data_IF_551484165135
#
_entry.id   IF_551484165135
#
_cell.length_a   1.000
_cell.length_b   1.000
_cell.length_c   1.000
_cell.angle_alpha   90.00
_cell.angle_beta   90.00
_cell.angle_gamma   90.00
#
_symmetry.space_group_name_H-M   'P 1'
#
loop_
_entity.id
_entity.type
_entity.pdbx_description
1 polymer ?
#
# COMPACT_ATOMS: atom_id res chain seq x y z
N UNK A 1 -30.77 43.53 -52.95
CA UNK A 1 -30.71 44.22 -51.99
C UNK A 1 -30.92 42.96 -50.53
N UNK A 2 -29.46 43.14 -49.90
CA UNK A 2 -29.80 42.56 -48.41
C UNK A 2 -28.31 40.94 -48.58
N UNK A 3 -27.46 41.58 -48.64
CA UNK A 3 -26.58 40.37 -48.29
C UNK A 3 -26.22 39.67 -47.08
N UNK A 4 -25.93 38.35 -47.56
CA UNK A 4 -26.07 37.46 -46.36
C UNK A 4 -24.73 36.96 -45.91
N UNK A 5 -23.85 38.03 -44.49
CA UNK A 5 -23.16 37.47 -44.55
C UNK A 5 -23.01 35.99 -43.83
N UNK A 6 -21.82 35.20 -44.20
CA UNK A 6 -21.89 33.64 -44.34
C UNK A 6 -20.71 34.06 -42.97
N UNK A 7 -20.68 33.75 -42.03
CA UNK A 7 -20.31 33.08 -40.65
C UNK A 7 -19.59 31.74 -40.78
N UNK A 8 -18.35 31.81 -41.36
CA UNK A 8 -17.19 30.59 -40.71
C UNK A 8 -16.98 30.53 -39.49
N UNK A 9 -17.42 29.61 -38.31
CA UNK A 9 -17.13 29.27 -37.21
C UNK A 9 -15.69 28.17 -37.60
N UNK A 10 -14.62 28.93 -37.09
CA UNK A 10 -13.33 28.15 -37.12
C UNK A 10 -13.51 27.24 -35.51
N UNK A 11 -13.94 26.10 -35.79
CA UNK A 11 -13.88 25.35 -34.72
C UNK A 11 -12.32 24.59 -34.29
N UNK A 12 -11.65 25.47 -33.21
CA UNK A 12 -10.34 25.44 -32.90
C UNK A 12 -10.62 23.88 -31.87
N UNK A 13 -9.88 22.81 -32.71
CA UNK A 13 -9.87 21.46 -31.98
C UNK A 13 -8.59 21.46 -30.57
N UNK A 14 -8.78 22.03 -29.31
CA UNK A 14 -7.70 22.16 -28.77
C UNK A 14 -7.52 20.66 -28.46
N UNK A 15 -6.73 20.18 -28.51
CA UNK A 15 -5.97 18.89 -28.36
C UNK A 15 -5.08 19.11 -27.21
N UNK A 16 -5.44 18.60 -26.24
CA UNK A 16 -5.62 18.51 -24.81
C UNK A 16 -4.72 17.34 -24.60
N UNK A 17 -3.03 17.35 -24.96
CA UNK A 17 -2.37 16.74 -24.80
C UNK A 17 -1.86 16.78 -23.00
N UNK A 18 -2.61 15.13 -22.97
CA UNK A 18 -2.61 15.43 -21.04
C UNK A 18 -1.39 14.37 -21.19
N UNK A 19 0.02 15.12 -20.66
CA UNK A 19 1.00 14.76 -20.25
C UNK A 19 0.53 14.30 -18.84
N UNK A 20 0.46 12.95 -18.82
CA UNK A 20 0.73 12.29 -17.52
C UNK A 20 1.47 12.01 -16.85
N UNK A 21 2.33 13.36 -16.16
CA UNK A 21 2.98 13.80 -15.25
C UNK A 21 2.89 12.54 -14.01
N UNK A 22 3.54 11.63 -14.16
CA UNK A 22 3.74 10.92 -12.35
C UNK A 22 3.66 11.54 -11.63
N UNK A 23 3.06 12.46 -10.83
CA UNK A 23 2.82 13.56 -9.79
C UNK A 23 2.64 12.36 -8.52
N UNK A 24 3.70 12.72 -7.91
CA UNK A 24 4.19 12.04 -6.49
C UNK A 24 3.17 12.43 -5.90
N UNK A 25 2.86 11.37 -4.53
CA UNK A 25 1.62 11.73 -3.92
C UNK A 25 2.43 12.50 -2.68
N UNK A 26 1.34 13.52 -2.12
CA UNK A 26 1.95 14.76 -1.03
C UNK A 26 2.92 13.63 -0.24
N UNK A 27 3.71 14.62 0.70
CA UNK A 27 4.32 14.28 1.46
C UNK A 27 3.86 14.32 2.91
N UNK A 28 3.90 13.50 3.86
CA UNK A 28 2.83 13.57 5.07
C UNK A 28 3.56 12.65 5.91
N UNK A 29 4.63 12.10 5.92
CA UNK A 29 5.27 11.08 6.90
C UNK A 29 5.87 11.87 7.91
N UNK A 30 6.50 13.19 7.83
CA UNK A 30 6.68 14.03 8.89
C UNK A 30 5.20 14.40 9.65
N UNK A 31 4.30 15.05 9.44
CA UNK A 31 3.07 15.04 9.70
C UNK A 31 2.76 13.80 10.96
N UNK A 32 2.69 12.72 10.13
CA UNK A 32 2.24 11.22 10.84
C UNK A 32 3.48 11.28 11.63
N UNK A 33 4.62 11.65 11.65
CA UNK A 33 5.45 11.02 13.05
C UNK A 33 5.08 12.22 13.93
N UNK A 34 5.08 13.55 13.86
CA UNK A 34 4.76 14.19 14.62
C UNK A 34 3.82 13.60 15.39
N UNK A 35 3.11 13.56 14.72
CA UNK A 35 1.28 13.12 15.76
C UNK A 35 1.54 11.92 16.37
N UNK A 36 2.30 10.88 16.00
CA UNK A 36 3.05 9.68 16.80
C UNK A 36 3.58 10.24 18.02
N UNK A 37 4.62 10.87 17.89
CA UNK A 37 5.34 11.14 19.05
C UNK A 37 3.88 12.27 20.32
N UNK A 38 3.78 12.87 19.53
CA UNK A 38 2.44 13.54 19.99
C UNK A 38 1.43 12.71 21.25
N UNK A 39 1.35 11.39 20.38
CA UNK A 39 0.44 10.94 21.08
C UNK A 39 1.41 9.52 22.08
N UNK A 40 2.30 9.93 22.15
CA UNK A 40 3.20 9.19 22.88
C UNK A 40 3.77 7.64 22.00
N UNK A 41 3.79 7.49 20.91
CA UNK A 41 4.15 6.56 19.98
C UNK A 41 5.62 6.64 19.54
N UNK A 42 6.57 6.96 20.44
CA UNK A 42 7.90 6.82 20.30
C UNK A 42 8.70 5.76 19.29
N UNK A 43 8.02 4.49 19.47
CA UNK A 43 8.81 4.03 19.14
C UNK A 43 8.13 2.60 17.94
N UNK A 44 6.93 3.99 17.28
CA UNK A 44 6.48 3.60 16.34
C UNK A 44 6.97 4.27 15.02
N UNK A 45 7.46 3.96 14.26
CA UNK A 45 8.29 4.76 13.08
C UNK A 45 7.01 4.80 11.73
N UNK A 46 7.48 6.10 10.80
CA UNK A 46 6.70 6.09 9.35
C UNK A 46 7.39 6.55 8.14
N UNK A 47 7.59 5.94 7.45
CA UNK A 47 8.36 5.85 5.76
C UNK A 47 6.62 5.84 4.78
N UNK A 48 7.21 6.38 3.87
CA UNK A 48 6.84 6.94 2.64
C UNK A 48 7.21 6.66 1.44
N UNK A 49 6.75 5.70 0.55
CA UNK A 49 6.76 5.68 -0.87
C UNK A 49 6.02 6.36 -1.45
N UNK A 50 6.20 7.36 -2.08
CA UNK A 50 5.44 8.54 -2.81
C UNK A 50 5.26 8.04 -3.74
N UNK A 51 5.81 7.92 -4.77
CA UNK A 51 5.91 6.91 -6.26
C UNK A 51 4.68 6.08 -6.64
N UNK A 52 4.72 5.09 -5.34
CA UNK A 52 3.18 4.55 -5.03
C UNK A 52 2.08 4.65 -4.00
N UNK A 53 2.42 5.90 -3.44
CA UNK A 53 1.40 6.26 -2.46
C UNK A 53 1.51 5.13 -1.35
N UNK A 54 2.28 4.68 -0.66
CA UNK A 54 2.30 3.81 0.47
C UNK A 54 2.40 4.65 1.39
N UNK A 55 2.29 4.74 2.81
CA UNK A 55 2.77 5.02 4.20
C UNK A 55 3.00 3.70 5.07
N UNK A 56 4.03 3.03 5.14
CA UNK A 56 4.69 2.63 5.80
C UNK A 56 4.75 2.50 7.52
N UNK A 57 4.05 1.89 8.03
CA UNK A 57 4.61 2.19 10.11
C UNK A 57 4.84 0.82 10.34
N UNK A 58 5.68 1.03 10.90
CA UNK A 58 6.58 0.14 11.85
C UNK A 58 7.09 0.34 13.38
N UNK A 59 8.06 -0.46 14.20
CA UNK A 59 8.29 -0.30 14.56
C UNK A 59 7.53 -1.52 15.88
N UNK A 60 7.12 -1.03 17.22
CA UNK A 60 6.26 -2.03 18.20
C UNK A 60 5.70 -1.25 19.34
N UNK A 61 4.20 -1.47 19.69
CA UNK A 61 3.77 -1.08 20.80
C UNK A 61 3.36 -2.13 21.87
N UNK A 62 2.90 -2.00 22.82
CA UNK A 62 2.73 -2.83 23.70
C UNK A 62 1.39 -3.74 24.01
N UNK A 63 0.44 -3.20 23.03
CA UNK A 63 -1.27 -3.78 23.05
C UNK A 63 -1.53 -3.41 21.31
N UNK A 64 -2.91 -4.20 21.15
CA UNK A 64 -3.44 -4.15 20.16
C UNK A 64 -3.77 -2.59 19.86
N UNK A 65 -4.43 -2.41 20.70
CA UNK A 65 -5.55 -1.14 20.74
C UNK A 65 -4.46 0.04 20.49
N UNK A 66 -2.94 0.00 20.84
CA UNK A 66 -2.40 0.94 20.46
C UNK A 66 -1.45 1.19 18.89
N UNK A 67 -1.60 -0.45 18.42
CA UNK A 67 -1.23 -0.45 17.05
C UNK A 67 -2.35 0.09 16.17
N UNK A 68 -3.59 -0.13 16.60
CA UNK A 68 -5.04 0.35 15.82
C UNK A 68 -5.15 1.92 15.99
N UNK A 69 -4.44 2.14 17.01
CA UNK A 69 -4.45 4.08 17.58
C UNK A 69 -3.67 4.74 16.74
N UNK A 70 -2.79 4.06 17.10
CA UNK A 70 -1.29 4.84 15.48
C UNK A 70 -1.54 4.74 13.97
N UNK A 71 -2.48 3.68 13.57
CA UNK A 71 -3.44 3.40 12.29
C UNK A 71 -3.97 4.42 11.87
N UNK A 72 -5.02 4.77 13.11
CA UNK A 72 -6.04 6.29 12.76
C UNK A 72 -5.30 7.16 12.59
N UNK A 73 -4.02 7.64 13.56
CA UNK A 73 -3.36 8.71 13.26
C UNK A 73 -2.90 8.59 12.03
N UNK A 74 -2.18 7.76 11.39
CA UNK A 74 -1.55 7.88 9.87
C UNK A 74 -3.09 7.75 8.76
N UNK A 75 -3.71 7.07 9.21
CA UNK A 75 -5.20 7.62 7.62
C UNK A 75 -5.18 8.62 7.97
N UNK A 76 -5.55 9.35 9.44
CA UNK A 76 -5.53 10.73 9.40
C UNK A 76 -4.97 11.85 8.40
N UNK A 77 -3.96 11.52 8.08
CA UNK A 77 -3.06 12.24 7.32
C UNK A 77 -2.80 11.74 5.53
N UNK A 78 -2.96 10.16 5.54
CA UNK A 78 -2.82 9.63 4.80
C UNK A 78 -3.68 10.10 3.45
N UNK A 79 -4.43 10.34 3.57
CA UNK A 79 -5.63 11.01 1.86
C UNK A 79 -5.81 9.55 1.56
N UNK A 80 -5.32 9.63 0.38
CA UNK A 80 -5.83 7.98 -0.54
C UNK A 80 -4.69 7.40 -0.67
N UNK A 81 -3.63 7.38 0.45
CA UNK A 81 -2.47 6.84 0.52
C UNK A 81 -3.02 5.59 1.07
N UNK A 82 -2.46 4.55 0.92
CA UNK A 82 -2.31 3.05 1.54
C UNK A 82 -1.38 3.01 2.79
N UNK A 83 -2.19 2.93 3.89
CA UNK A 83 -1.40 2.65 5.03
C UNK A 83 -1.15 1.55 5.51
N UNK A 84 0.40 0.95 5.36
CA UNK A 84 0.58 -0.33 5.83
C UNK A 84 1.23 -0.55 6.96
N UNK A 85 0.02 -1.09 7.95
CA UNK A 85 0.80 -0.93 9.73
C UNK A 85 1.53 -2.19 9.89
N UNK A 86 2.75 -2.41 9.76
CA UNK A 86 3.94 -3.39 10.18
C UNK A 86 4.45 -3.11 11.82
N UNK A 87 3.90 -2.85 12.42
CA UNK A 87 3.77 -2.42 13.77
C UNK A 87 3.50 -3.49 14.90
N UNK A 88 4.77 -4.06 15.53
CA UNK A 88 5.20 -5.31 16.04
C UNK A 88 3.93 -5.11 17.50
N UNK A 89 3.05 -5.87 18.00
CA UNK A 89 2.76 -5.80 19.29
C UNK A 89 3.50 -6.88 20.29
N UNK A 90 3.78 -6.61 21.04
CA UNK A 90 5.14 -6.81 21.66
C UNK A 90 5.04 -6.51 23.57
N UNK A 91 3.83 -6.92 23.82
CA UNK A 91 4.24 -6.86 25.62
C UNK A 91 5.09 -6.90 26.02
N UNK A 92 5.20 -6.09 27.22
CA UNK A 92 6.22 -5.25 28.01
C UNK A 92 6.95 -7.07 28.89
N UNK A 93 7.82 -7.23 29.20
CA UNK A 93 8.02 -8.35 30.16
C UNK A 93 8.27 -10.13 29.19
N UNK A 94 7.77 -9.72 27.67
CA UNK A 94 8.05 -10.92 26.86
C UNK A 94 8.50 -10.77 25.71
N UNK A 95 9.30 -9.67 25.20
CA UNK A 95 9.89 -9.08 24.03
C UNK A 95 10.07 -10.07 23.40
N UNK A 96 11.64 -11.51 23.99
CA UNK A 96 12.04 -12.15 23.24
C UNK A 96 11.11 -13.05 22.63
N UNK A 97 10.19 -13.69 23.33
CA UNK A 97 9.28 -14.78 23.14
C UNK A 97 8.53 -14.23 21.77
N UNK A 98 7.65 -12.70 22.38
CA UNK A 98 7.03 -12.00 20.95
C UNK A 98 7.13 -12.14 19.88
N UNK A 99 8.53 -11.42 19.90
CA UNK A 99 9.74 -11.24 18.07
C UNK A 99 9.83 -12.95 18.00
N UNK A 100 9.78 -13.86 18.69
CA UNK A 100 10.32 -15.13 17.98
C UNK A 100 8.90 -15.43 17.50
N UNK A 101 7.58 -15.15 17.60
CA UNK A 101 6.36 -15.94 17.98
C UNK A 101 6.04 -15.03 16.52
N UNK A 102 6.35 -13.65 16.59
CA UNK A 102 5.47 -12.58 15.15
C UNK A 102 6.56 -13.42 14.28
N UNK A 103 8.08 -13.78 14.29
CA UNK A 103 8.43 -13.97 13.54
C UNK A 103 8.42 -15.57 12.80
N UNK A 104 8.05 -16.40 12.93
CA UNK A 104 7.09 -17.65 13.27
C UNK A 104 6.22 -17.60 12.26
N UNK A 105 5.19 -16.72 12.85
CA UNK A 105 4.09 -16.81 11.84
C UNK A 105 4.01 -16.27 10.67
N UNK A 106 5.25 -14.91 10.65
CA UNK A 106 5.50 -14.43 9.30
C UNK A 106 5.72 -15.26 8.19
N UNK A 107 6.77 -16.12 9.03
CA UNK A 107 7.46 -17.42 8.00
C UNK A 107 6.37 -18.48 7.62
N UNK A 108 5.27 -18.77 8.30
CA UNK A 108 4.47 -19.47 8.35
C UNK A 108 2.87 -18.98 7.13
N UNK A 109 3.24 -17.61 7.27
CA UNK A 109 2.66 -16.98 6.11
C UNK A 109 2.95 -16.95 4.47
N UNK A 110 4.19 -17.00 4.67
CA UNK A 110 5.38 -16.81 3.54
C UNK A 110 5.35 -18.23 3.07
N UNK A 111 5.37 -19.33 3.63
CA UNK A 111 4.92 -20.73 2.93
C UNK A 111 3.36 -20.69 2.23
N UNK A 112 2.96 -20.21 2.92
CA UNK A 112 1.39 -21.01 2.92
C UNK A 112 0.83 -19.73 1.42
N UNK A 113 1.48 -18.72 1.56
CA UNK A 113 1.46 -17.73 -0.12
C UNK A 113 2.22 -18.31 -0.86
N UNK A 114 3.58 -18.77 -0.96
CA UNK A 114 3.68 -18.91 -1.88
C UNK A 114 3.66 -20.52 -2.57
N UNK A 115 3.09 -21.36 -1.32
CA UNK A 115 2.19 -22.39 -2.01
C UNK A 115 0.72 -22.10 -2.98
N UNK A 116 0.50 -20.82 -2.28
CA UNK A 116 -0.87 -20.27 -3.27
C UNK A 116 -0.52 -19.96 -4.44
N UNK A 117 0.02 -19.02 -4.50
CA UNK A 117 0.91 -18.32 -5.85
C UNK A 117 1.18 -19.18 -6.76
N UNK A 118 2.08 -20.34 -6.01
CA UNK A 118 2.42 -21.55 -7.47
C UNK A 118 0.92 -22.06 -7.82
N UNK A 119 0.35 -22.34 -6.88
CA UNK A 119 -1.30 -23.08 -7.51
C UNK A 119 -2.34 -22.00 -8.60
N UNK A 120 -1.35 -20.90 -8.38
CA UNK A 120 -2.58 -19.56 -8.95
C UNK A 120 -1.86 -19.18 -10.34
N UNK A 121 -0.56 -19.98 -10.40
CA UNK A 121 0.49 -19.72 -11.23
C UNK A 121 1.18 -18.35 -11.46
N UNK A 122 1.17 -17.77 -10.46
CA UNK A 122 1.35 -16.43 -9.83
C UNK A 122 2.99 -15.87 -9.81
N UNK A 123 3.03 -17.45 -9.15
CA UNK A 123 4.53 -17.03 -8.32
C UNK A 123 5.83 -16.16 -9.44
N UNK A 124 6.09 -16.25 -10.59
CA UNK A 124 6.97 -16.01 -11.44
C UNK A 124 6.76 -14.34 -11.72
N UNK A 125 5.41 -13.68 -11.18
CA UNK A 125 5.40 -12.62 -11.84
C UNK A 125 5.13 -11.55 -10.20
N UNK A 126 5.00 -12.54 -9.22
CA UNK A 126 4.47 -11.73 -7.54
C UNK A 126 5.84 -12.11 -6.64
N UNK A 127 6.42 -11.15 -6.46
CA UNK A 127 7.00 -10.82 -5.48
C UNK A 127 6.44 -10.40 -4.06
N UNK A 128 6.61 -10.84 -3.02
CA UNK A 128 6.10 -10.45 -1.40
C UNK A 128 7.16 -10.34 -0.54
N UNK A 129 6.52 -9.82 0.70
CA UNK A 129 7.20 -9.90 2.00
C UNK A 129 6.25 -9.90 2.61
N UNK A 130 6.44 -10.67 4.10
CA UNK A 130 5.88 -10.46 5.34
C UNK A 130 6.09 -9.72 6.30
N UNK A 131 5.35 -9.20 6.80
CA UNK A 131 5.86 -8.50 8.21
C UNK A 131 4.97 -8.17 9.04
N UNK A 132 5.15 -8.63 10.33
CA UNK A 132 3.81 -8.75 11.36
C UNK A 132 2.70 -8.97 11.09
N UNK A 133 2.58 -10.15 10.43
CA UNK A 133 0.98 -10.28 9.33
C UNK A 133 0.86 -8.88 8.14
N UNK A 134 1.43 -8.31 7.81
CA UNK A 134 1.04 -8.18 6.87
C UNK A 134 2.23 -8.02 5.36
N UNK A 135 1.20 -8.52 4.63
CA UNK A 135 1.89 -9.06 2.99
C UNK A 135 1.83 -7.49 1.78
N UNK A 136 3.54 -7.41 2.19
CA UNK A 136 3.11 -6.69 0.46
C UNK A 136 3.48 -6.93 -0.63
N UNK A 137 2.93 -7.22 -1.44
CA UNK A 137 3.10 -7.69 -3.20
C UNK A 137 3.72 -6.80 -4.06
N UNK A 138 4.84 -7.03 -4.48
CA UNK A 138 5.32 -6.25 -5.84
C UNK A 138 5.70 -6.98 -6.96
N UNK A 139 5.83 -6.47 -7.79
CA UNK A 139 6.28 -6.88 -9.37
C UNK A 139 6.17 -6.58 -10.51
N UNK A 140 5.94 -7.10 -11.34
CA UNK A 140 4.64 -6.63 -12.77
C UNK A 140 4.09 -7.98 -13.02
N UNK A 141 2.99 -7.37 -13.34
CA UNK A 141 1.67 -8.05 -13.85
C UNK A 141 1.53 -7.82 -15.12
N UNK A 142 0.25 -8.54 -15.89
CA UNK A 142 0.19 -8.47 -17.47
C UNK A 142 -1.07 -7.93 -17.26
N UNK A 143 -1.90 -7.81 -16.53
CA UNK A 143 -3.27 -6.65 -15.99
C UNK A 143 -4.14 -6.81 -14.58
N UNK A 144 -4.96 -5.84 -14.85
CA UNK A 144 -5.87 -5.66 -13.69
C UNK A 144 -6.48 -6.96 -13.03
N UNK A 145 -6.49 -7.77 -13.79
CA UNK A 145 -6.94 -9.06 -13.30
C UNK A 145 -5.83 -9.97 -12.72
N UNK A 146 -4.85 -10.08 -13.15
CA UNK A 146 -4.10 -10.64 -12.51
C UNK A 146 -3.06 -9.88 -11.05
N UNK A 147 -3.31 -8.80 -10.96
CA UNK A 147 -2.83 -8.16 -10.17
C UNK A 147 -4.44 -8.15 -9.21
N UNK A 148 -5.19 -7.96 -9.49
CA UNK A 148 -6.43 -8.08 -8.41
C UNK A 148 -6.58 -9.96 -8.14
N UNK A 149 -5.95 -10.75 -8.58
CA UNK A 149 -6.10 -11.96 -8.27
C UNK A 149 -4.94 -12.22 -7.11
N UNK A 150 -4.07 -11.79 -7.55
CA UNK A 150 -3.00 -12.41 -6.23
C UNK A 150 -3.26 -10.92 -5.26
N UNK A 151 -3.94 -10.15 -5.20
CA UNK A 151 -4.26 -9.81 -3.73
C UNK A 151 -5.50 -10.28 -3.10
N UNK A 152 -6.58 -11.51 -3.93
CA UNK A 152 -7.63 -11.97 -3.61
C UNK A 152 -6.74 -13.47 -3.16
N UNK A 153 -6.06 -14.01 -3.54
CA UNK A 153 -4.95 -15.02 -3.05
C UNK A 153 -4.30 -14.72 -2.02
N UNK A 154 -3.28 -13.58 -1.56
CA UNK A 154 -2.99 -13.25 -0.69
C UNK A 154 -4.16 -12.81 0.85
N UNK A 155 -4.89 -12.50 0.45
CA UNK A 155 -5.58 -11.93 1.57
C UNK A 155 -6.57 -13.47 1.94
N UNK A 156 -6.78 -14.63 1.53
CA UNK A 156 -7.18 -16.25 2.06
C UNK A 156 -5.83 -16.65 2.67
N UNK A 157 -4.64 -16.20 2.73
CA UNK A 157 -4.06 -16.99 3.05
C UNK A 157 -4.15 -16.77 4.85
N UNK A 158 -4.14 -17.77 5.68
CA UNK A 158 -3.99 -17.59 6.87
C UNK A 158 -2.96 -16.73 8.00
N UNK A 159 -4.13 -16.17 8.99
CA UNK A 159 -2.97 -15.13 9.81
C UNK A 159 -2.63 -14.28 8.87
N UNK A 160 -2.92 -13.81 7.68
CA UNK A 160 -2.80 -12.35 7.04
C UNK A 160 -3.84 -11.13 7.57
N UNK A 161 -3.34 -10.35 8.13
CA UNK A 161 -4.02 -9.04 8.51
C UNK A 161 -4.33 -8.25 7.40
N UNK A 162 -3.39 -8.17 6.60
CA UNK A 162 -3.20 -6.74 5.38
C UNK A 162 -2.65 -7.16 4.51
N UNK A 163 -3.19 -6.82 3.28
CA UNK A 163 -2.76 -6.82 1.85
C UNK A 163 -2.14 -5.34 1.54
N UNK A 164 -0.99 -5.36 1.41
CA UNK A 164 -0.79 -4.16 0.45
C UNK A 164 -0.17 -3.98 -0.96
N UNK A 165 -0.88 -3.73 -1.74
CA UNK A 165 -1.12 -4.84 -3.66
C UNK A 165 -0.14 -3.47 -3.89
N UNK A 166 0.85 -3.57 -4.34
CA UNK A 166 2.07 -2.60 -5.33
C UNK A 166 2.68 -3.82 -6.45
N UNK A 167 1.86 -4.29 -6.96
CA UNK A 167 1.89 -4.70 -8.39
C UNK A 167 1.59 -3.53 -9.00
N UNK A 168 2.65 -3.87 -10.18
CA UNK A 168 2.06 -2.33 -11.63
C UNK A 168 2.02 -3.57 -12.60
N UNK A 169 1.07 -3.23 -12.99
CA UNK A 169 0.56 -3.82 -14.43
C UNK A 169 1.27 -2.74 -15.81
N UNK A 170 1.88 -4.14 -16.36
CA UNK A 170 2.58 -3.47 -17.51
C UNK A 170 1.72 -2.61 -18.98
N UNK A 171 2.68 -1.10 -19.12
CA UNK A 171 2.05 -0.47 -19.85
C UNK A 171 0.93 0.64 -19.22
N UNK A 172 0.87 0.38 -17.60
CA UNK A 172 0.04 1.58 -17.18
C UNK A 172 0.69 1.56 -15.76
N UNK A 173 1.02 2.54 -15.36
CA UNK A 173 1.79 3.26 -13.77
C UNK A 173 0.99 3.14 -12.77
N UNK A 174 1.71 2.42 -11.92
CA UNK A 174 0.95 2.23 -10.53
C UNK A 174 0.08 3.10 -10.08
N UNK A 175 -1.24 3.08 -9.87
CA UNK A 175 -1.82 3.78 -9.19
C UNK A 175 -2.30 3.15 -8.00
N UNK A 176 -2.72 3.30 -6.62
CA UNK A 176 -3.02 2.74 -5.66
C UNK A 176 -4.19 2.86 -5.84
N UNK A 177 -5.41 1.40 -6.02
CA UNK A 177 -6.49 2.03 -6.00
C UNK A 177 -7.14 1.26 -4.67
N UNK A 178 -7.81 1.59 -3.45
CA UNK A 178 -8.31 1.22 -2.67
C UNK A 178 -9.24 -0.15 -3.11
#
# INVERSE_FOLDING_TARGET
>A
MKTLKTYLLALAAVVLAACATSTKTPDVSGSIRTSLDQAGFKDVSSSQDRDKGVVTLGGHVAADADKAQAESIARSFAGNQVVANQIAVIPVGVESDAKKMNSSLDKGIEGNLDAALIQDQLHDSVKYSVKNSVVTLTGDVDSQSKRAQAQGVASTVPNVQQVVNELQVKGQKATSSN
#
